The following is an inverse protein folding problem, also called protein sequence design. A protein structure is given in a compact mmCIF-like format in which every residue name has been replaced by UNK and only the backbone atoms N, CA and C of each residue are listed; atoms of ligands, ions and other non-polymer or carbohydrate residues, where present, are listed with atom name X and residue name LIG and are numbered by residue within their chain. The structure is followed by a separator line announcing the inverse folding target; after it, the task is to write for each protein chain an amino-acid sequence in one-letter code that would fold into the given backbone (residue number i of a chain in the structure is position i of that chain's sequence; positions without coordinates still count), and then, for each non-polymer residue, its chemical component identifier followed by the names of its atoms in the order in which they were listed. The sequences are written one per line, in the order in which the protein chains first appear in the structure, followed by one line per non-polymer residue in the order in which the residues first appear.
data_IF_114895231941
#
_entry.id   IF_114895231941
#
_cell.length_a   1.000
_cell.length_b   1.000
_cell.length_c   1.000
_cell.angle_alpha   90.00
_cell.angle_beta   90.00
_cell.angle_gamma   90.00
#
_symmetry.space_group_name_H-M   'P 1'
#
loop_
_entity.id
_entity.type
_entity.pdbx_description
1 polymer ?
#
# COMPACT_ATOMS: atom_id res chain seq x y z
N UNK A 1 23.28 -3.48 -28.09
CA UNK A 1 24.16 -2.77 -28.16
C UNK A 1 24.13 -1.53 -29.58
N UNK A 2 24.62 -0.37 -28.36
CA UNK A 2 24.51 1.04 -29.41
C UNK A 2 25.01 0.88 -30.45
N UNK A 3 24.29 1.92 -31.55
CA UNK A 3 24.78 1.45 -33.15
C UNK A 3 26.39 3.02 -32.85
N UNK A 4 27.08 2.99 -33.58
CA UNK A 4 28.42 3.47 -33.95
C UNK A 4 27.01 5.46 -34.56
N UNK A 5 27.06 6.52 -33.40
CA UNK A 5 26.70 7.40 -33.68
C UNK A 5 27.90 8.44 -34.21
N UNK A 6 27.79 8.63 -35.59
CA UNK A 6 28.85 9.83 -36.24
C UNK A 6 28.20 11.32 -36.46
N UNK A 7 28.50 12.43 -35.76
CA UNK A 7 28.38 13.56 -35.22
C UNK A 7 29.04 14.26 -36.84
N UNK A 8 28.68 15.45 -37.50
CA UNK A 8 29.08 16.39 -38.60
C UNK A 8 28.13 17.00 -38.52
N UNK A 9 29.20 18.67 -38.70
CA UNK A 9 28.30 19.67 -39.16
C UNK A 9 27.61 19.84 -40.49
N UNK A 10 27.23 21.19 -40.87
CA UNK A 10 26.36 21.49 -42.22
C UNK A 10 26.94 21.23 -43.07
N UNK A 11 28.64 20.99 -43.30
CA UNK A 11 29.53 20.67 -44.60
C UNK A 11 30.11 19.02 -44.41
N UNK A 12 29.52 18.84 -42.89
CA UNK A 12 29.85 17.07 -43.38
C UNK A 12 31.29 17.08 -42.55
N UNK A 13 31.47 17.66 -41.83
CA UNK A 13 32.73 17.84 -41.05
C UNK A 13 32.47 17.46 -39.80
N UNK A 14 33.34 16.30 -39.46
CA UNK A 14 33.32 15.58 -38.06
C UNK A 14 33.21 16.40 -36.58
N UNK A 15 32.41 16.22 -35.72
CA UNK A 15 32.04 16.95 -34.60
C UNK A 15 32.92 16.08 -33.40
N UNK A 16 33.96 16.80 -32.92
CA UNK A 16 34.22 15.86 -31.12
C UNK A 16 33.30 16.34 -30.26
N UNK A 17 32.54 15.49 -30.00
CA UNK A 17 31.32 14.95 -28.99
C UNK A 17 32.41 14.34 -27.49
N UNK A 18 31.88 14.75 -26.41
CA UNK A 18 32.19 13.83 -24.91
C UNK A 18 31.19 13.07 -24.65
N UNK A 19 31.31 11.72 -24.95
CA UNK A 19 30.39 11.35 -24.51
C UNK A 19 30.21 10.90 -22.60
N UNK A 20 29.15 11.34 -22.12
CA UNK A 20 29.18 10.76 -20.28
C UNK A 20 28.29 9.88 -20.52
N UNK A 21 28.16 8.78 -19.97
CA UNK A 21 27.68 8.14 -19.57
C UNK A 21 26.54 8.69 -18.43
N UNK A 22 25.03 8.81 -18.60
CA UNK A 22 24.15 9.39 -17.27
C UNK A 22 23.10 8.39 -17.10
N UNK A 23 23.18 7.95 -15.33
CA UNK A 23 21.94 7.56 -15.06
C UNK A 23 21.26 8.05 -14.84
N UNK A 24 19.92 8.31 -15.55
CA UNK A 24 18.86 8.50 -15.45
C UNK A 24 17.68 8.40 -14.26
N UNK A 25 17.79 8.66 -12.72
CA UNK A 25 16.92 7.51 -11.80
C UNK A 25 15.42 7.81 -12.15
N UNK A 26 14.65 6.77 -12.57
CA UNK A 26 13.25 6.67 -12.74
C UNK A 26 12.60 7.19 -11.25
N UNK A 27 12.52 8.43 -11.31
CA UNK A 27 12.29 8.61 -9.89
C UNK A 27 10.53 8.11 -10.07
N UNK A 28 10.20 7.42 -8.48
CA UNK A 28 8.99 7.01 -8.45
C UNK A 28 7.68 6.50 -9.64
N UNK A 29 8.64 5.21 -9.68
CA UNK A 29 7.79 3.88 -9.69
C UNK A 29 6.40 3.46 -8.77
N UNK A 30 5.26 4.60 -8.73
CA UNK A 30 4.36 3.72 -7.72
C UNK A 30 3.26 3.11 -8.43
N UNK A 31 3.30 1.51 -8.44
CA UNK A 31 2.23 1.05 -8.72
C UNK A 31 1.02 1.57 -8.88
N UNK A 32 -0.15 1.25 -9.82
CA UNK A 32 -1.23 1.11 -10.65
C UNK A 32 -2.05 1.08 -9.43
N UNK A 33 -2.46 0.77 -8.37
CA UNK A 33 -2.90 0.68 -7.04
C UNK A 33 -2.55 1.49 -6.11
N UNK A 34 -1.25 2.53 -6.04
CA UNK A 34 -1.17 4.08 -5.51
C UNK A 34 -1.69 4.98 -6.08
N UNK A 35 -3.23 5.22 -6.24
CA UNK A 35 -3.74 6.46 -7.18
C UNK A 35 -3.64 7.57 -7.17
N UNK A 36 -3.23 8.13 -5.53
CA UNK A 36 -3.02 9.39 -5.31
C UNK A 36 -0.94 9.69 -5.52
N UNK A 37 -0.40 8.85 -5.57
CA UNK A 37 1.01 8.59 -5.63
C UNK A 37 1.55 9.08 -4.69
N UNK A 38 1.52 8.60 -3.24
CA UNK A 38 1.86 9.28 -2.17
C UNK A 38 2.82 8.16 -1.95
N UNK A 39 3.42 7.15 -2.23
CA UNK A 39 4.04 6.04 -2.16
C UNK A 39 3.53 4.75 -1.54
N UNK A 40 2.44 4.69 -0.53
CA UNK A 40 1.58 4.26 0.02
C UNK A 40 0.21 3.80 -0.21
N UNK A 41 0.10 2.13 -0.40
CA UNK A 41 -1.49 1.77 -0.44
C UNK A 41 -2.24 1.73 0.04
N UNK A 42 -3.17 2.58 0.65
CA UNK A 42 -3.79 2.66 2.11
C UNK A 42 -5.32 3.30 1.72
N UNK A 43 -5.60 3.23 2.21
CA UNK A 43 -7.55 3.85 2.50
C UNK A 43 -7.92 4.68 1.79
N UNK A 44 -6.90 5.93 1.41
CA UNK A 44 -7.31 6.94 0.24
C UNK A 44 -7.15 6.49 -0.91
N UNK A 45 -6.69 5.16 -1.47
CA UNK A 45 -6.28 4.95 -2.79
C UNK A 45 -7.90 4.49 -2.92
N UNK A 46 -8.19 2.98 -1.70
CA UNK A 46 -9.50 2.87 -2.21
C UNK A 46 -10.86 3.83 -2.23
N UNK A 47 -10.73 4.93 -1.41
CA UNK A 47 -11.77 5.86 -1.25
C UNK A 47 -11.97 6.81 -2.83
N UNK A 48 -10.60 6.90 -3.08
CA UNK A 48 -10.74 7.39 -4.36
C UNK A 48 -11.09 6.50 -5.70
N UNK A 49 -10.82 5.50 -5.86
CA UNK A 49 -11.54 4.95 -6.40
C UNK A 49 -12.69 4.71 -6.17
N UNK A 50 -13.39 4.04 -5.23
CA UNK A 50 -14.51 4.47 -5.05
C UNK A 50 -15.96 5.53 -4.89
N UNK A 51 -14.83 6.73 -5.40
CA UNK A 51 -15.37 7.79 -5.62
C UNK A 51 -15.64 8.02 -7.25
N UNK A 52 -14.72 7.07 -8.17
CA UNK A 52 -15.25 6.77 -9.59
C UNK A 52 -16.23 5.39 -10.06
N UNK A 53 -16.25 4.95 -9.07
CA UNK A 53 -16.94 3.75 -9.04
C UNK A 53 -18.25 3.93 -10.03
N UNK A 54 -18.23 2.96 -11.43
CA UNK A 54 -19.49 2.87 -12.39
C UNK A 54 -18.64 3.87 -13.61
N UNK A 55 -17.45 4.97 -13.65
CA UNK A 55 -17.48 5.84 -14.26
C UNK A 55 -16.24 4.73 -15.58
N UNK A 56 -16.66 5.30 -16.77
CA UNK A 56 -16.13 4.42 -18.37
C UNK A 56 -15.32 5.36 -18.83
N UNK A 57 -14.15 5.14 -19.75
CA UNK A 57 -13.22 5.64 -20.14
C UNK A 57 -11.97 5.64 -20.04
N UNK A 58 -10.97 6.35 -20.57
CA UNK A 58 -9.49 6.37 -20.47
C UNK A 58 -9.15 7.20 -19.77
N UNK A 59 -7.68 6.73 -19.08
CA UNK A 59 -7.16 7.58 -18.08
C UNK A 59 -7.62 7.49 -16.75
N UNK A 60 -8.66 7.08 -16.43
CA UNK A 60 -9.55 7.16 -15.26
C UNK A 60 -8.49 6.45 -14.02
N UNK A 61 -8.04 6.95 -13.18
CA UNK A 61 -7.26 6.51 -11.89
C UNK A 61 -7.55 5.96 -11.01
N UNK A 62 -8.93 5.60 -11.28
CA UNK A 62 -8.98 4.36 -10.66
C UNK A 62 -9.49 2.87 -11.44
N UNK A 63 -8.73 3.00 -12.62
CA UNK A 63 -9.16 2.24 -13.65
C UNK A 63 -7.75 1.21 -13.52
N UNK A 64 -7.66 0.56 -12.23
CA UNK A 64 -6.40 -0.20 -12.16
C UNK A 64 -5.82 -1.26 -13.31
N UNK A 65 -6.98 -2.09 -12.86
CA UNK A 65 -6.76 -3.22 -14.39
C UNK A 65 -7.12 -2.92 -16.06
N UNK A 66 -6.59 -1.36 -16.28
CA UNK A 66 -6.83 -0.77 -17.60
C UNK A 66 -7.98 -1.21 -18.51
N UNK A 67 -9.42 -1.70 -17.81
CA UNK A 67 -10.29 -2.04 -18.67
C UNK A 67 -11.09 -0.79 -19.21
N UNK A 68 -10.59 0.22 -19.28
CA UNK A 68 -11.95 1.45 -19.13
C UNK A 68 -13.40 1.48 -18.56
N UNK A 69 -13.55 1.08 -17.32
CA UNK A 69 -14.32 1.16 -16.77
C UNK A 69 -14.03 0.82 -15.47
N UNK A 70 -14.67 1.58 -14.34
CA UNK A 70 -13.48 1.72 -12.62
C UNK A 70 -15.51 0.60 -12.28
N UNK A 71 -14.92 -0.57 -11.71
CA UNK A 71 -16.09 -1.25 -10.88
C UNK A 71 -15.39 -2.40 -9.68
N UNK A 72 -15.87 -3.32 -9.19
CA UNK A 72 -15.71 -3.70 -8.27
C UNK A 72 -14.00 -4.74 -8.40
N UNK A 73 -13.41 -4.79 -9.27
CA UNK A 73 -12.40 -5.72 -9.88
C UNK A 73 -11.35 -4.59 -9.47
N UNK A 74 -11.25 -3.08 -10.37
CA UNK A 74 -10.51 -2.48 -9.04
C UNK A 74 -10.40 -2.34 -8.29
N UNK A 75 -11.67 -1.96 -7.47
CA UNK A 75 -11.61 -1.85 -5.56
C UNK A 75 -10.42 -3.20 -5.02
N UNK A 76 -10.71 -4.62 -5.59
CA UNK A 76 -10.73 -5.47 -5.21
C UNK A 76 -8.40 -5.57 -4.87
N UNK A 77 -8.32 -5.27 -6.23
CA UNK A 77 -7.23 -5.06 -6.84
C UNK A 77 -6.08 -3.91 -6.36
N UNK A 78 -7.12 -3.17 -5.75
CA UNK A 78 -6.42 -2.38 -4.57
C UNK A 78 -6.33 -2.81 -3.50
N UNK A 79 -7.09 -3.17 -2.99
CA UNK A 79 -7.44 -4.39 -1.49
C UNK A 79 -6.50 -5.39 -1.41
N UNK A 80 -6.10 -5.80 -2.29
CA UNK A 80 -5.11 -6.67 -2.25
C UNK A 80 -3.47 -6.18 -1.84
N UNK A 81 -3.36 -5.01 -2.46
CA UNK A 81 -2.15 -4.17 -2.23
C UNK A 81 -2.15 -3.84 -0.98
N UNK A 82 -3.52 -3.46 -0.11
CA UNK A 82 -3.10 -2.53 0.91
C UNK A 82 -1.99 -3.16 1.59
N UNK A 83 -1.52 -1.57 2.18
CA UNK A 83 0.15 -1.60 3.18
C UNK A 83 1.23 -1.37 2.47
N UNK A 84 1.17 -1.86 1.18
CA UNK A 84 2.71 -2.29 0.04
C UNK A 84 3.01 -0.44 0.12
N UNK A 85 4.20 -0.22 0.00
CA UNK A 85 4.89 0.91 0.82
C UNK A 85 4.99 1.38 2.07
N UNK A 86 4.19 1.01 3.08
CA UNK A 86 4.42 1.58 4.06
C UNK A 86 6.08 0.63 4.79
N UNK A 87 6.38 1.40 5.66
CA UNK A 87 7.45 1.34 6.31
C UNK A 87 7.03 -0.33 7.25
N UNK A 88 5.55 -0.62 7.46
CA UNK A 88 5.11 -1.50 8.69
C UNK A 88 5.07 -2.25 7.73
N UNK A 89 4.89 -2.64 6.31
CA UNK A 89 4.76 -4.07 5.09
C UNK A 89 5.23 -4.93 5.57
N UNK A 90 6.66 -4.90 5.71
CA UNK A 90 7.56 -5.37 5.96
C UNK A 90 7.12 -6.69 7.57
N UNK A 91 7.24 -8.08 7.08
CA UNK A 91 7.06 -9.05 8.69
C UNK A 91 7.97 -8.74 9.24
N UNK A 92 9.41 -8.27 9.33
CA UNK A 92 10.71 -8.51 9.74
C UNK A 92 10.63 -6.90 10.40
N UNK A 93 10.11 -5.70 10.01
CA UNK A 93 10.02 -4.62 10.43
C UNK A 93 9.01 -4.61 11.84
N UNK A 94 7.52 -5.42 11.63
CA UNK A 94 6.94 -5.45 12.59
C UNK A 94 7.70 -6.30 13.93
N UNK A 95 8.34 -7.49 13.68
CA UNK A 95 9.84 -8.38 14.53
C UNK A 95 10.18 -7.30 15.40
N UNK A 96 10.72 -5.88 14.76
CA UNK A 96 11.76 -5.45 15.01
C UNK A 96 11.27 -3.99 16.09
N UNK A 97 9.98 -3.92 16.03
CA UNK A 97 9.21 -3.18 16.76
C UNK A 97 9.00 -3.22 18.45
N UNK A 98 9.47 -2.48 19.34
CA UNK A 98 9.33 -2.72 20.89
C UNK A 98 8.33 -3.20 21.28
N UNK A 99 7.07 -3.45 20.62
CA UNK A 99 5.90 -3.94 21.14
C UNK A 99 6.27 -5.53 21.04
N UNK A 100 6.89 -6.27 20.31
CA UNK A 100 6.96 -7.70 20.47
C UNK A 100 7.17 -7.99 22.04
N UNK A 101 7.76 -6.90 23.09
CA UNK A 101 7.85 -7.44 24.43
C UNK A 101 6.68 -7.35 25.25
N UNK A 102 6.00 -6.19 23.93
CA UNK A 102 4.08 -5.90 24.70
C UNK A 102 3.18 -7.52 24.15
N UNK A 103 3.86 -7.94 23.44
CA UNK A 103 3.06 -9.32 23.05
C UNK A 103 2.64 -10.11 23.88
N UNK A 104 3.47 -10.48 24.73
CA UNK A 104 2.55 -11.71 25.87
C UNK A 104 1.74 -11.17 26.76
N UNK A 105 2.00 -9.35 26.96
CA UNK A 105 1.10 -8.75 28.10
C UNK A 105 -0.23 -8.71 27.27
N UNK A 106 -0.43 -8.25 26.07
CA UNK A 106 -1.51 -8.36 24.96
C UNK A 106 -2.35 -9.77 25.12
N UNK A 107 -1.41 -10.65 24.64
CA UNK A 107 -1.99 -11.97 24.39
C UNK A 107 -2.15 -12.43 26.00
N UNK A 108 -1.95 -12.11 26.99
CA UNK A 108 -2.92 -12.34 28.39
C UNK A 108 -3.99 -11.41 28.55
N UNK A 109 -3.90 -10.26 28.18
CA UNK A 109 -4.81 -9.14 28.05
C UNK A 109 -5.97 -9.73 27.40
N UNK A 110 -5.88 -10.10 25.97
CA UNK A 110 -6.71 -10.87 25.22
C UNK A 110 -7.16 -11.85 25.84
N UNK A 111 -7.05 -13.27 26.40
CA UNK A 111 -7.07 -14.40 26.96
C UNK A 111 -8.20 -13.96 27.97
N UNK A 112 -7.71 -12.70 29.43
CA UNK A 112 -8.42 -12.41 29.97
C UNK A 112 -9.84 -12.22 29.64
N UNK A 113 -9.82 -11.38 28.46
CA UNK A 113 -11.11 -11.03 28.20
C UNK A 113 -11.97 -12.04 27.49
N UNK A 114 -11.38 -12.66 26.69
CA UNK A 114 -12.09 -13.89 26.06
C UNK A 114 -12.92 -14.92 27.18
N UNK A 115 -11.88 -15.20 28.28
CA UNK A 115 -12.63 -15.97 29.36
C UNK A 115 -13.97 -14.72 29.99
N UNK A 116 -13.66 -13.70 30.21
CA UNK A 116 -14.77 -13.06 30.84
C UNK A 116 -15.75 -13.10 30.10
N UNK A 117 -15.34 -12.57 28.89
CA UNK A 117 -16.73 -12.47 28.12
C UNK A 117 -17.87 -13.84 28.06
N UNK A 118 -16.60 -15.36 28.16
CA UNK A 118 -17.26 -16.34 28.07
C UNK A 118 -18.03 -16.33 29.39
N UNK A 119 -17.69 -16.01 30.09
CA UNK A 119 -18.73 -15.94 31.33
C UNK A 119 -19.32 -15.54 31.94
N UNK A 120 -19.49 -14.12 31.25
CA UNK A 120 -20.47 -13.45 31.03
C UNK A 120 -22.17 -13.57 30.29
N UNK A 121 -21.75 -14.96 29.48
CA UNK A 121 -22.82 -15.42 28.58
C UNK A 121 -23.09 -16.60 29.20
N UNK A 122 -22.73 -16.85 30.37
CA UNK A 122 -23.45 -17.71 31.16
C UNK A 122 -24.30 -17.91 32.16
N UNK A 123 -25.28 -17.12 32.47
CA UNK A 123 -26.08 -16.32 33.05
C UNK A 123 -25.82 -16.87 34.67
N UNK A 124 -25.45 -15.96 35.89
CA UNK A 124 -25.86 -15.64 36.60
C UNK A 124 -25.82 -14.49 37.28
N UNK A 125 -26.35 -13.26 37.13
CA UNK A 125 -25.91 -11.89 37.69
C UNK A 125 -24.76 -11.60 39.27
N UNK A 126 -24.23 -10.12 38.53
CA UNK A 126 -23.60 -9.75 39.26
C UNK A 126 -24.69 -9.32 40.76
N UNK A 127 -25.29 -10.06 41.45
CA UNK A 127 -25.83 -10.26 43.29
C UNK A 127 -25.18 -11.01 44.17
N UNK A 128 -24.22 -10.63 44.87
CA UNK A 128 -24.27 -10.88 46.09
C UNK A 128 -23.62 -9.47 46.91
N UNK A 129 -24.71 -8.91 47.28
CA UNK A 129 -25.13 -8.46 48.36
C UNK A 129 -24.47 -7.41 49.14
N UNK A 130 -24.58 -6.16 49.21
CA UNK A 130 -24.31 -5.20 49.87
C UNK A 130 -25.26 -5.29 51.40
N UNK A 131 -25.00 -5.69 52.49
CA UNK A 131 -25.82 -6.22 53.40
C UNK A 131 -25.13 -6.01 55.21
N UNK A 132 -24.78 -5.15 55.52
CA UNK A 132 -24.45 -4.53 57.11
C UNK A 132 -23.49 -5.50 57.31
#
# INVERSE_FOLDING_TARGET
TFEKVDFSDVEASPISVNLVDASIPIKGFFPLWDINRDGTTNIFDLVLAGNQMGQKGKGLSGDVNQDNQIDIFDIVLIGNHLGEGSMFSSPELIRSLPIAGSLSILRKIQSELQLKLAWSDSDHGFLATQSV
#
